data_IF_125944371606
#
_entry.id   IF_125944371606
#
_cell.length_a   1.000
_cell.length_b   1.000
_cell.length_c   1.000
_cell.angle_alpha   90.00
_cell.angle_beta   90.00
_cell.angle_gamma   90.00
#
_symmetry.space_group_name_H-M   'P 1'
#
loop_
_entity.id
_entity.type
_entity.pdbx_description
1 polymer ?
#
# COMPACT_ATOMS: atom_id res chain seq x y z
N UNK A 1 -25.97 -36.67 2.69
CA UNK A 1 -24.51 -36.03 3.22
C UNK A 1 -23.22 -35.28 2.33
N UNK A 2 -22.54 -36.43 1.87
CA UNK A 2 -21.41 -36.18 1.39
C UNK A 2 -21.50 -35.31 -0.01
N UNK A 3 -23.16 -35.25 -0.81
CA UNK A 3 -22.78 -34.47 -1.79
C UNK A 3 -22.85 -32.98 -1.41
N UNK A 4 -23.45 -32.37 0.13
CA UNK A 4 -23.35 -31.19 0.31
C UNK A 4 -22.00 -30.56 0.77
N UNK A 5 -21.03 -31.49 1.30
CA UNK A 5 -19.97 -31.40 1.65
C UNK A 5 -18.60 -31.04 0.71
N UNK A 6 -19.41 -31.24 -0.72
CA UNK A 6 -18.67 -31.24 -1.96
C UNK A 6 -19.21 -29.78 -2.76
N UNK A 7 -20.47 -29.37 -2.47
CA UNK A 7 -21.05 -27.95 -2.63
C UNK A 7 -19.97 -26.96 -1.67
N UNK A 8 -19.60 -27.54 -0.91
CA UNK A 8 -19.40 -26.12 0.46
C UNK A 8 -17.93 -25.80 -0.01
N UNK A 9 -17.26 -27.28 -0.34
CA UNK A 9 -15.52 -27.08 -0.74
C UNK A 9 -15.66 -26.27 -2.08
N UNK A 10 -16.45 -26.34 -3.10
CA UNK A 10 -16.59 -25.60 -4.54
C UNK A 10 -16.75 -24.05 -4.02
N UNK A 11 -17.61 -23.69 -3.10
CA UNK A 11 -17.77 -22.34 -3.11
C UNK A 11 -16.35 -22.01 -2.13
N UNK A 12 -15.88 -22.79 -1.56
CA UNK A 12 -14.92 -21.84 -0.78
C UNK A 12 -14.13 -21.82 -1.44
N UNK A 13 -13.50 -22.69 -2.33
CA UNK A 13 -12.18 -22.65 -3.86
C UNK A 13 -13.00 -21.19 -4.60
N UNK A 14 -13.90 -21.13 -4.92
CA UNK A 14 -14.28 -20.23 -5.80
C UNK A 14 -14.10 -18.47 -5.44
N UNK A 15 -14.58 -18.55 -3.92
CA UNK A 15 -14.16 -17.32 -2.99
C UNK A 15 -13.06 -16.74 -2.75
N UNK A 16 -11.74 -17.93 -3.06
CA UNK A 16 -10.20 -17.82 -2.71
C UNK A 16 -10.06 -17.20 -3.95
N UNK A 17 -10.42 -17.34 -5.50
CA UNK A 17 -10.11 -16.42 -6.86
C UNK A 17 -10.50 -15.08 -6.82
N UNK A 18 -11.18 -14.29 -5.78
CA UNK A 18 -11.79 -12.89 -6.32
C UNK A 18 -10.73 -11.87 -5.22
N UNK A 19 -9.57 -12.12 -5.15
CA UNK A 19 -9.32 -10.95 -4.19
C UNK A 19 -7.78 -10.62 -5.73
N UNK A 20 -8.22 -8.83 -5.09
CA UNK A 20 -7.72 -8.33 -6.03
C UNK A 20 -6.64 -7.36 -5.19
N UNK A 21 -5.18 -7.04 -5.84
CA UNK A 21 -4.46 -6.88 -4.80
C UNK A 21 -3.65 -5.09 -4.50
N UNK A 22 -4.94 -4.42 -5.42
CA UNK A 22 -4.78 -2.93 -5.31
C UNK A 22 -5.80 -2.56 -4.16
N UNK A 23 -4.72 -1.60 -3.45
CA UNK A 23 -4.81 -0.81 -2.21
C UNK A 23 -5.78 0.33 -2.02
N UNK A 24 -7.00 1.02 -1.63
CA UNK A 24 -7.34 2.11 -1.79
C UNK A 24 -7.47 2.66 -0.30
N UNK A 25 -6.89 4.02 -0.09
CA UNK A 25 -7.34 4.32 1.46
C UNK A 25 -8.19 6.05 0.76
N UNK A 26 -9.46 5.90 0.91
CA UNK A 26 -10.00 6.51 0.58
C UNK A 26 -11.42 6.79 1.51
N UNK A 27 -11.81 8.35 1.98
CA UNK A 27 -13.01 8.62 2.49
C UNK A 27 -14.24 8.76 1.67
N UNK A 28 -14.48 7.93 0.66
CA UNK A 28 -15.39 8.43 -0.38
C UNK A 28 -15.66 6.70 -0.62
N UNK A 29 -15.46 5.67 -0.35
CA UNK A 29 -15.08 4.19 -0.74
C UNK A 29 -14.64 3.77 -2.22
N UNK A 30 -14.53 4.64 -3.38
CA UNK A 30 -14.42 4.87 -4.35
C UNK A 30 -12.61 3.32 -4.58
N UNK A 31 -12.97 3.05 -5.15
CA UNK A 31 -11.63 1.99 -5.81
C UNK A 31 -10.53 2.79 -6.40
N UNK A 32 -9.17 2.11 -6.15
CA UNK A 32 -8.08 2.65 -6.81
C UNK A 32 -8.16 2.70 -8.61
N UNK A 33 -7.46 3.33 -8.82
CA UNK A 33 -7.20 3.51 -10.26
C UNK A 33 -6.82 2.23 -10.72
N UNK A 34 -6.88 1.93 -12.07
CA UNK A 34 -6.90 1.13 -12.61
C UNK A 34 -5.32 0.71 -12.72
N UNK A 35 -4.50 1.73 -12.96
CA UNK A 35 -2.79 1.61 -12.88
C UNK A 35 -2.09 1.65 -11.42
N UNK A 36 -3.05 1.74 -10.59
CA UNK A 36 -2.04 2.02 -9.23
C UNK A 36 -2.17 0.89 -8.44
N UNK A 37 -1.22 -0.11 -7.50
CA UNK A 37 -1.42 -0.57 -6.36
C UNK A 37 -1.89 -0.36 -4.87
N UNK A 38 -1.33 1.17 -5.12
CA UNK A 38 -1.81 1.92 -3.95
C UNK A 38 -2.38 3.71 -4.32
N UNK A 39 -3.34 3.47 -4.09
CA UNK A 39 -4.02 4.84 -3.99
C UNK A 39 -4.50 5.84 -3.00
N UNK A 40 -3.70 6.39 -2.82
CA UNK A 40 -4.88 7.38 -1.24
C UNK A 40 -5.14 8.93 -1.87
N UNK A 41 -6.75 8.53 -1.74
CA UNK A 41 -7.48 9.74 -1.89
C UNK A 41 -7.96 10.69 -1.13
N UNK A 42 -8.09 12.31 -0.58
CA UNK A 42 -8.32 12.95 0.09
C UNK A 42 -8.52 14.05 -0.62
N UNK A 43 -9.72 15.24 0.12
CA UNK A 43 -9.32 16.72 -0.62
C UNK A 43 -9.30 17.58 0.48
N UNK A 44 -8.82 16.90 1.67
CA UNK A 44 -8.41 18.01 3.04
C UNK A 44 -7.49 17.32 3.57
N UNK A 45 -6.69 15.95 3.40
CA UNK A 45 -5.52 15.15 3.89
C UNK A 45 -5.08 14.79 3.28
N UNK A 46 -3.44 15.17 3.51
CA UNK A 46 -2.23 14.18 3.02
C UNK A 46 -1.73 12.93 3.06
N UNK A 47 -0.92 12.09 2.45
CA UNK A 47 0.05 11.34 2.93
C UNK A 47 1.16 11.67 3.39
N UNK A 48 1.45 11.13 5.13
CA UNK A 48 2.96 11.06 5.51
C UNK A 48 3.60 10.15 5.45
N UNK A 49 4.49 9.49 4.97
CA UNK A 49 5.77 8.99 4.78
C UNK A 49 6.56 8.80 5.94
N UNK A 50 7.55 8.24 6.63
CA UNK A 50 8.15 8.37 7.78
C UNK A 50 9.02 9.57 7.91
N UNK A 51 8.52 10.24 9.03
CA UNK A 51 9.66 11.02 9.25
C UNK A 51 10.56 10.41 9.61
N UNK A 52 11.74 11.36 9.63
CA UNK A 52 13.38 10.99 10.07
C UNK A 52 14.23 11.92 10.06
N UNK A 53 15.17 12.14 10.59
CA UNK A 53 16.45 12.73 10.69
C UNK A 53 17.38 12.86 9.38
N UNK A 54 17.99 13.57 8.90
CA UNK A 54 19.31 13.45 8.19
C UNK A 54 19.79 12.32 8.22
N UNK A 55 20.21 12.10 9.79
CA UNK A 55 21.41 10.86 10.11
C UNK A 55 20.23 9.30 9.72
N UNK A 56 19.05 9.71 10.56
CA UNK A 56 18.58 8.47 10.23
C UNK A 56 18.38 7.87 9.02
N UNK A 57 17.83 8.53 7.76
CA UNK A 57 17.67 8.48 6.55
C UNK A 57 19.24 8.06 5.74
N UNK A 58 20.61 8.51 6.21
CA UNK A 58 21.12 7.81 5.82
C UNK A 58 21.85 6.32 6.56
N UNK A 59 21.22 6.10 7.70
CA UNK A 59 21.61 5.25 8.40
C UNK A 59 20.72 4.01 8.09
N UNK A 60 19.91 3.96 6.96
CA UNK A 60 18.59 2.94 6.24
C UNK A 60 19.64 2.08 5.68
N UNK A 61 19.70 1.32 6.34
CA UNK A 61 20.42 -0.07 5.45
C UNK A 61 20.34 -0.58 3.98
N UNK A 62 21.14 -0.47 3.11
CA UNK A 62 20.81 -0.65 1.79
C UNK A 62 19.41 -0.25 1.12
N UNK A 63 19.00 1.03 1.27
CA UNK A 63 17.32 1.48 0.72
C UNK A 63 17.39 0.99 -0.66
N UNK A 64 16.04 0.48 -0.91
CA UNK A 64 16.12 0.26 -2.59
C UNK A 64 15.55 1.46 -3.58
N UNK A 65 15.96 1.50 -4.20
CA UNK A 65 15.78 2.68 -5.13
C UNK A 65 14.31 3.08 -5.17
N UNK A 66 14.06 4.24 -5.00
CA UNK A 66 12.43 5.01 -4.91
C UNK A 66 12.04 4.74 -3.92
N UNK A 67 12.75 4.33 -2.67
CA UNK A 67 12.42 4.49 -1.24
C UNK A 67 12.03 6.27 -0.77
N UNK A 68 11.25 6.10 -0.66
CA UNK A 68 10.80 7.52 -0.52
C UNK A 68 10.50 7.75 1.18
N UNK A 69 11.07 8.50 1.88
CA UNK A 69 10.87 9.11 3.31
C UNK A 69 10.77 11.13 3.69
N UNK A 70 10.24 11.84 4.56
CA UNK A 70 10.31 12.88 4.78
C UNK A 70 11.53 13.02 5.80
N UNK A 71 12.50 13.75 5.30
CA UNK A 71 13.61 14.37 5.86
C UNK A 71 13.00 15.49 7.21
N UNK A 72 13.29 15.51 8.26
CA UNK A 72 13.07 16.61 9.55
C UNK A 72 13.93 17.57 9.24
N UNK A 73 15.07 17.02 8.82
CA UNK A 73 16.32 17.93 8.86
C UNK A 73 16.28 19.24 7.87
N UNK A 74 15.71 18.57 6.33
CA UNK A 74 15.97 19.14 5.53
C UNK A 74 14.10 19.93 4.93
N UNK A 75 13.62 19.11 5.87
CA UNK A 75 11.73 19.82 5.45
C UNK A 75 11.52 19.60 4.31
N UNK A 76 11.59 18.59 3.94
CA UNK A 76 11.04 17.93 2.49
C UNK A 76 11.25 16.28 2.43
N UNK A 77 10.09 16.14 1.36
CA UNK A 77 10.35 14.63 0.95
C UNK A 77 11.46 14.38 0.21
N UNK A 78 12.31 12.86 0.82
CA UNK A 78 13.21 12.73 -0.48
C UNK A 78 13.27 11.25 -0.78
N UNK A 79 13.64 10.96 -2.22
CA UNK A 79 13.95 9.44 -2.43
C UNK A 79 15.24 9.13 -2.69
N UNK A 80 15.53 7.52 -2.14
CA UNK A 80 16.40 6.96 -3.31
C UNK A 80 16.73 6.71 -4.26
N UNK A 81 17.57 7.64 -5.61
CA UNK A 81 17.49 7.27 -6.48
C UNK A 81 19.03 6.23 -7.06
N UNK A 82 19.56 5.47 -5.94
CA UNK A 82 20.25 4.40 -6.52
C UNK A 82 21.54 4.82 -6.40
#
# INVERSE_FOLDING_TARGET
MKKINILIAAILIIASYSLTAQVAVTTDGSSADGSAMLEVKSTDKGFLPPRMTSSEVNAISTPAEGLIVYDTDLNKPVYHDG
#
